data_IF_838651338342
#
_entry.id   IF_838651338342
#
_cell.length_a   1.000
_cell.length_b   1.000
_cell.length_c   1.000
_cell.angle_alpha   90.00
_cell.angle_beta   90.00
_cell.angle_gamma   90.00
#
_symmetry.space_group_name_H-M   'P 1'
#
loop_
_entity.id
_entity.type
_entity.pdbx_description
1 polymer ?
#
# COMPACT_ATOMS: atom_id res chain seq x y z
N UNK A 1 12.35 1.44 -40.38
CA UNK A 1 11.60 0.09 -40.09
C UNK A 1 11.98 0.68 -38.28
N UNK A 2 10.21 0.97 -38.14
CA UNK A 2 9.88 1.40 -36.39
C UNK A 2 9.51 -0.12 -35.82
N UNK A 3 10.18 -0.49 -34.63
CA UNK A 3 10.01 -1.58 -34.31
C UNK A 3 9.09 -1.21 -33.30
N UNK A 4 8.27 -2.37 -32.48
CA UNK A 4 7.37 -2.46 -31.96
C UNK A 4 7.50 -2.27 -30.70
N UNK A 5 6.57 -0.88 -30.07
CA UNK A 5 6.94 -0.91 -28.79
C UNK A 5 5.89 -1.85 -28.34
N UNK A 6 6.82 -2.10 -27.28
CA UNK A 6 5.95 -3.79 -26.31
C UNK A 6 4.57 -3.08 -25.25
N UNK A 7 4.07 -3.87 -25.02
CA UNK A 7 2.45 -3.65 -24.57
C UNK A 7 2.58 -3.21 -22.71
N UNK A 8 1.79 -2.30 -23.00
CA UNK A 8 1.31 -1.76 -21.58
C UNK A 8 1.00 -2.22 -20.75
N UNK A 9 1.55 -2.91 -19.11
CA UNK A 9 1.05 -3.03 -18.03
C UNK A 9 2.09 -2.44 -17.38
N UNK A 10 1.72 -1.13 -16.65
CA UNK A 10 1.72 -0.91 -15.61
C UNK A 10 0.41 0.14 -15.08
N UNK A 11 -0.17 -0.64 -14.34
CA UNK A 11 -1.15 0.46 -13.91
C UNK A 11 -0.76 1.33 -12.86
N UNK A 12 -0.46 2.65 -12.81
CA UNK A 12 -0.03 3.81 -12.31
C UNK A 12 -0.90 3.44 -10.59
N UNK A 13 -0.78 3.02 -9.78
CA UNK A 13 -1.48 3.68 -8.39
C UNK A 13 -1.13 4.52 -8.19
N UNK A 14 -2.46 5.80 -8.56
CA UNK A 14 -2.25 7.07 -8.18
C UNK A 14 -2.79 7.44 -7.13
N UNK A 15 -1.96 8.00 -6.34
CA UNK A 15 -2.95 8.47 -4.87
C UNK A 15 -2.97 9.98 -4.55
N UNK A 16 -3.97 10.25 -4.89
CA UNK A 16 -4.56 11.83 -4.63
C UNK A 16 -5.02 12.31 -3.45
N UNK A 17 -4.58 13.32 -3.52
CA UNK A 17 -5.30 14.81 -2.26
C UNK A 17 -6.26 15.40 -2.62
N UNK A 18 -7.40 15.15 -2.19
CA UNK A 18 -8.42 16.63 -2.57
C UNK A 18 -9.13 17.44 -1.35
N UNK A 19 -9.14 18.22 -1.23
CA UNK A 19 -10.28 19.38 -0.01
C UNK A 19 -11.51 19.06 -1.13
N UNK A 20 -12.50 18.17 -0.30
CA UNK A 20 -14.54 18.29 -0.14
C UNK A 20 -15.00 18.02 -1.49
N UNK A 21 -15.33 16.62 -1.65
CA UNK A 21 -16.65 16.86 -2.09
C UNK A 21 -17.02 15.04 -1.87
N UNK A 22 -18.27 14.62 -1.74
CA UNK A 22 -19.24 13.81 -1.82
C UNK A 22 -19.06 12.33 -0.84
N UNK A 23 -20.36 12.52 0.01
CA UNK A 23 -20.98 11.66 0.98
C UNK A 23 -21.28 10.47 0.28
N UNK A 24 -20.26 9.33 -0.08
CA UNK A 24 -20.87 8.23 -0.05
C UNK A 24 -20.40 7.08 0.73
N UNK A 25 -20.56 6.44 1.75
CA UNK A 25 -20.02 5.02 2.21
C UNK A 25 -20.22 4.65 0.97
N UNK A 26 -19.07 3.28 1.04
CA UNK A 26 -19.13 1.49 1.11
C UNK A 26 -17.69 1.21 0.60
N UNK A 27 -18.01 -0.44 1.07
CA UNK A 27 -16.26 -0.70 1.49
C UNK A 27 -16.32 -1.58 0.21
N UNK A 28 -15.29 -2.48 -0.59
CA UNK A 28 -14.68 -3.87 -0.02
C UNK A 28 -13.87 -4.43 -1.22
N UNK A 29 -12.26 -5.17 -1.21
CA UNK A 29 -12.37 -5.95 -2.59
C UNK A 29 -11.98 -7.31 -1.74
N UNK A 30 -11.93 -8.30 -2.25
CA UNK A 30 -11.60 -8.77 -3.35
C UNK A 30 -12.01 -9.69 -4.52
N UNK A 31 -11.14 -9.49 -6.01
CA UNK A 31 -11.60 -10.41 -6.95
C UNK A 31 -12.77 -9.24 -8.35
N UNK A 32 -12.70 -8.27 -8.09
CA UNK A 32 -12.77 -6.79 -9.40
C UNK A 32 -13.83 -5.98 -9.57
N UNK A 33 -13.43 -4.68 -9.00
CA UNK A 33 -14.13 -3.51 -9.00
C UNK A 33 -15.80 -3.17 -8.99
N UNK A 34 -15.62 -1.82 -8.61
CA UNK A 34 -14.84 -0.52 -8.04
C UNK A 34 -15.49 -0.25 -6.89
N UNK A 35 -15.36 -0.08 -5.42
CA UNK A 35 -15.51 1.52 -4.71
C UNK A 35 -14.42 1.84 -4.20
N UNK A 36 -14.37 3.53 -3.83
CA UNK A 36 -13.12 4.08 -3.54
C UNK A 36 -13.10 3.62 -2.05
N UNK A 37 -11.80 2.97 -1.32
CA UNK A 37 -11.17 2.54 -0.06
C UNK A 37 -11.67 3.95 0.56
N UNK A 38 -11.87 3.66 1.54
CA UNK A 38 -11.86 5.19 2.45
C UNK A 38 -10.46 5.26 2.68
N UNK A 39 -10.30 7.36 2.70
CA UNK A 39 -9.07 7.80 2.62
C UNK A 39 -7.95 6.64 3.72
N UNK A 40 -6.80 5.88 3.65
CA UNK A 40 -5.69 5.18 4.47
C UNK A 40 -5.13 6.35 5.08
N UNK A 41 -4.68 6.16 5.96
CA UNK A 41 -4.42 7.28 6.77
C UNK A 41 -2.82 6.86 6.77
N UNK A 42 -1.93 7.78 6.33
CA UNK A 42 -0.21 7.37 6.55
C UNK A 42 -0.09 7.70 7.90
N UNK A 43 0.86 6.58 8.04
CA UNK A 43 1.66 6.58 9.06
C UNK A 43 3.16 6.95 8.96
N UNK A 44 3.13 7.99 10.00
CA UNK A 44 4.93 8.30 10.37
C UNK A 44 4.92 7.53 11.72
N UNK A 45 6.35 6.69 12.00
CA UNK A 45 6.65 6.49 13.50
C UNK A 45 7.14 8.05 13.47
N UNK A 46 6.67 8.66 14.91
CA UNK A 46 7.51 9.41 15.37
C UNK A 46 8.20 8.63 16.17
N UNK A 47 7.63 7.84 16.94
CA UNK A 47 8.24 7.62 17.93
C UNK A 47 8.70 5.85 18.10
N UNK A 48 9.23 5.24 16.45
CA UNK A 48 10.38 3.65 16.83
C UNK A 48 11.50 4.07 17.01
N UNK A 49 12.10 4.98 18.10
CA UNK A 49 13.35 4.66 18.40
C UNK A 49 13.90 3.06 18.40
N UNK A 50 14.24 2.73 17.89
CA UNK A 50 15.43 2.11 17.71
C UNK A 50 16.06 1.24 19.05
N UNK A 51 15.07 1.11 19.82
CA UNK A 51 14.93 0.32 20.86
C UNK A 51 14.63 -1.46 20.43
N UNK A 52 15.88 -2.26 20.58
CA UNK A 52 16.00 -3.46 19.78
C UNK A 52 14.69 -4.61 20.55
N UNK A 53 14.01 -4.03 20.93
CA UNK A 53 12.50 -4.70 21.33
C UNK A 53 11.04 -4.84 20.87
N UNK A 54 10.91 -3.45 20.34
CA UNK A 54 9.58 -3.33 19.73
C UNK A 54 9.86 -3.46 18.20
N UNK A 55 8.91 -3.69 17.37
CA UNK A 55 8.82 -3.98 15.87
C UNK A 55 8.11 -2.83 16.04
N UNK A 56 8.55 -2.15 14.51
CA UNK A 56 7.47 -0.96 14.04
C UNK A 56 6.36 -1.76 13.95
N UNK A 57 5.54 -0.48 14.06
CA UNK A 57 3.74 -0.51 13.39
C UNK A 57 3.68 -1.03 12.13
N UNK A 58 4.99 -0.86 11.10
CA UNK A 58 5.21 -1.19 9.93
C UNK A 58 5.44 -2.56 9.97
N UNK A 59 6.41 -2.89 10.61
CA UNK A 59 6.60 -4.49 10.59
C UNK A 59 5.65 -5.46 11.45
N UNK A 60 5.00 -5.17 12.41
CA UNK A 60 3.33 -5.29 12.72
C UNK A 60 2.93 -5.95 11.24
N UNK A 61 2.44 -4.85 10.69
CA UNK A 61 1.70 -4.63 9.56
C UNK A 61 1.98 -5.76 8.32
N UNK A 62 2.94 -5.48 8.11
CA UNK A 62 4.26 -6.61 7.30
C UNK A 62 3.60 -8.43 7.94
N UNK A 63 3.96 -8.10 8.87
CA UNK A 63 4.25 -9.76 9.51
C UNK A 63 2.60 -10.50 9.27
N UNK A 64 1.58 -9.52 10.16
CA UNK A 64 -0.08 -9.85 9.89
C UNK A 64 -0.34 -9.90 8.74
N UNK A 65 -0.07 -9.16 7.71
CA UNK A 65 -0.83 -9.38 6.05
C UNK A 65 -0.05 -10.45 5.71
N UNK A 66 1.62 -10.52 5.50
CA UNK A 66 2.13 -11.49 4.90
C UNK A 66 2.24 -12.89 5.77
N UNK A 67 1.18 -13.20 6.92
CA UNK A 67 1.74 -14.57 7.64
C UNK A 67 1.32 -15.48 7.19
N UNK A 68 0.61 -15.76 5.60
CA UNK A 68 0.20 -16.79 5.24
C UNK A 68 1.78 -16.95 3.66
N UNK A 69 2.16 -15.82 3.83
CA UNK A 69 3.37 -16.08 2.64
C UNK A 69 4.39 -17.54 2.76
N UNK A 70 4.72 -17.97 1.62
CA UNK A 70 6.10 -19.08 2.19
C UNK A 70 7.24 -18.42 2.43
N UNK A 71 7.92 -19.17 3.49
CA UNK A 71 9.09 -18.79 3.84
C UNK A 71 10.31 -19.66 4.03
N UNK A 72 11.43 -19.61 3.15
CA UNK A 72 12.08 -18.46 2.66
C UNK A 72 10.67 -17.63 1.32
N UNK A 73 10.65 -16.58 1.15
CA UNK A 73 9.75 -16.33 -0.12
C UNK A 73 10.22 -16.74 -1.41
N UNK A 74 9.86 -17.35 -2.73
CA UNK A 74 10.59 -17.38 -3.77
C UNK A 74 11.52 -16.02 -4.08
N UNK A 75 12.37 -16.82 -4.87
CA UNK A 75 13.27 -15.72 -5.70
C UNK A 75 12.88 -15.00 -6.64
N UNK A 76 12.87 -13.56 -6.54
CA UNK A 76 12.06 -12.42 -7.60
C UNK A 76 10.77 -12.16 -7.18
N UNK A 77 9.80 -12.91 -5.64
CA UNK A 77 8.79 -12.51 -5.24
C UNK A 77 9.23 -11.43 -3.73
N UNK A 78 8.10 -10.82 -4.11
CA UNK A 78 7.92 -9.98 -2.84
C UNK A 78 6.30 -9.61 -2.18
N UNK A 79 6.54 -10.02 -1.13
CA UNK A 79 4.84 -9.72 -0.04
C UNK A 79 4.16 -8.42 -0.63
N UNK A 80 3.03 -8.42 -1.63
CA UNK A 80 3.11 -6.80 -1.49
C UNK A 80 1.22 -7.22 -0.29
N UNK A 81 1.18 -6.06 -0.23
CA UNK A 81 -0.21 -5.33 0.87
C UNK A 81 -0.65 -4.41 0.58
N UNK A 82 -2.21 -4.61 1.18
CA UNK A 82 -2.97 -3.40 0.94
C UNK A 82 -3.97 -3.65 2.30
N UNK A 83 -4.55 -2.80 2.80
CA UNK A 83 -3.82 -1.57 2.98
C UNK A 83 -2.32 -1.85 3.52
N UNK A 84 -1.55 -1.20 2.87
CA UNK A 84 -0.13 -0.51 2.70
C UNK A 84 0.35 -0.57 4.54
N UNK A 85 1.93 -1.50 4.44
CA UNK A 85 2.00 -1.16 6.11
C UNK A 85 2.72 0.07 6.71
N UNK A 86 2.91 0.88 5.59
CA UNK A 86 2.85 2.58 6.14
C UNK A 86 1.80 3.03 6.28
N UNK A 87 0.47 2.62 7.09
CA UNK A 87 -0.84 3.14 7.50
C UNK A 87 -1.59 2.81 8.67
N UNK A 88 -2.49 3.46 8.95
CA UNK A 88 -2.95 2.81 10.27
C UNK A 88 -3.92 1.64 9.68
N UNK A 89 -4.37 2.10 8.49
CA UNK A 89 -5.26 0.85 8.41
C UNK A 89 -4.29 -1.04 7.54
N UNK A 90 -3.23 -0.46 8.16
CA UNK A 90 -2.53 -1.91 7.88
C UNK A 90 -3.19 -2.95 8.70
N UNK A 91 -2.91 -4.76 7.91
CA UNK A 91 -3.02 -5.78 8.81
C UNK A 91 -2.92 -5.91 10.19
N UNK A 92 -2.37 -5.09 10.83
CA UNK A 92 -2.34 -5.35 12.68
C UNK A 92 -3.33 -4.70 13.36
N UNK A 93 -3.34 -3.35 12.41
CA UNK A 93 -4.82 -2.75 13.46
C UNK A 93 -6.03 -2.75 13.23
N UNK A 94 -5.96 -1.54 12.53
CA UNK A 94 -7.68 -1.22 11.47
C UNK A 94 -8.00 -2.27 10.97
N UNK A 95 -7.20 -2.24 9.91
CA UNK A 95 -7.15 -3.71 8.57
C UNK A 95 -7.15 -4.88 9.33
N UNK A 96 -7.56 -5.65 10.64
CA UNK A 96 -7.12 -6.99 11.07
C UNK A 96 -8.53 -7.86 10.52
N UNK A 97 -8.00 -8.41 9.33
CA UNK A 97 -9.24 -9.62 8.78
C UNK A 97 -10.24 -8.70 7.37
N UNK A 98 -9.30 -7.33 7.05
CA UNK A 98 -9.79 -6.87 6.09
C UNK A 98 -8.84 -6.23 5.83
N UNK A 99 -8.01 -6.78 4.71
CA UNK A 99 -6.18 -6.54 4.32
C UNK A 99 -6.49 -7.71 3.10
N UNK A 100 -5.63 -7.58 1.93
CA UNK A 100 -4.85 -8.52 0.81
C UNK A 100 -3.46 -8.12 1.24
N UNK A 101 -3.09 -9.50 0.76
CA UNK A 101 -1.97 -9.75 0.06
C UNK A 101 -1.25 -10.95 -1.02
N UNK A 102 -0.39 -10.39 -1.63
CA UNK A 102 -0.19 -11.22 -3.04
C UNK A 102 1.50 -11.32 -2.99
N UNK A 103 1.91 -12.62 -3.40
CA UNK A 103 3.42 -12.30 -4.10
C UNK A 103 3.63 -12.19 -5.41
N UNK A 104 3.93 -10.62 -5.71
CA UNK A 104 3.84 -9.80 -6.96
C UNK A 104 5.52 -9.96 -7.25
N UNK A 105 5.71 -9.22 -8.56
CA UNK A 105 7.25 -9.45 -9.42
C UNK A 105 8.09 -8.50 -7.57
N UNK A 106 8.92 -8.55 -7.66
CA UNK A 106 10.43 -8.31 -6.53
C UNK A 106 10.33 -6.70 -7.03
N UNK A 107 10.65 -6.33 -8.51
CA UNK A 107 11.04 -5.17 -8.98
C UNK A 107 9.81 -4.29 -9.10
N UNK A 108 8.83 -4.35 -9.48
CA UNK A 108 7.40 -4.07 -9.37
C UNK A 108 7.11 -3.41 -7.73
N UNK A 109 6.94 -4.39 -6.89
CA UNK A 109 7.12 -4.19 -5.39
C UNK A 109 7.38 -2.88 -5.09
N UNK A 110 8.88 -2.93 -5.45
CA UNK A 110 9.73 -1.78 -4.48
C UNK A 110 9.84 -1.05 -5.33
N UNK A 111 9.89 -0.52 -6.90
CA UNK A 111 9.14 0.91 -7.75
C UNK A 111 7.76 1.00 -7.32
N UNK A 112 7.13 0.58 -6.93
CA UNK A 112 5.97 1.14 -6.52
C UNK A 112 6.04 1.73 -4.77
N UNK A 113 6.86 0.77 -4.05
CA UNK A 113 7.29 1.39 -2.95
C UNK A 113 7.88 2.74 -2.56
N UNK A 114 8.94 2.91 -4.06
CA UNK A 114 9.56 4.31 -4.13
C UNK A 114 8.30 5.33 -4.58
N UNK A 115 7.81 5.30 -5.50
CA UNK A 115 6.52 6.37 -6.03
C UNK A 115 5.83 6.91 -4.85
N UNK A 116 5.42 5.92 -4.20
CA UNK A 116 4.83 6.09 -3.23
C UNK A 116 5.39 6.87 -1.78
N UNK A 117 6.51 6.68 -1.80
CA UNK A 117 7.73 7.43 -0.77
C UNK A 117 7.74 9.04 -1.19
N UNK A 118 7.68 9.12 -2.28
CA UNK A 118 7.55 10.59 -3.33
C UNK A 118 6.85 11.07 -3.45
N UNK A 119 5.66 10.30 -3.92
CA UNK A 119 3.97 10.69 -3.35
C UNK A 119 3.93 11.73 -2.12
N UNK A 120 4.63 10.71 -0.74
CA UNK A 120 4.09 11.39 0.44
C UNK A 120 5.04 12.28 0.57
N UNK A 121 6.15 12.73 0.03
CA UNK A 121 7.03 13.46 0.01
C UNK A 121 6.32 15.40 -0.85
N UNK A 122 6.25 14.84 -1.90
CA UNK A 122 5.99 16.13 -2.91
C UNK A 122 4.33 16.70 -2.23
N UNK A 123 3.47 15.71 -1.69
CA UNK A 123 2.31 16.51 -1.70
C UNK A 123 2.17 16.59 0.25
N UNK A 124 3.36 16.67 0.48
CA UNK A 124 3.62 16.89 2.07
C UNK A 124 2.66 15.96 3.09
N UNK A 125 2.10 14.94 2.37
CA UNK A 125 1.33 13.90 3.64
C UNK A 125 1.99 13.33 4.47
N UNK A 126 1.60 14.25 5.90
CA UNK A 126 2.31 13.76 7.24
C UNK A 126 1.89 12.38 7.99
N UNK A 127 2.20 12.44 9.26
CA UNK A 127 1.55 11.45 10.20
C UNK A 127 -0.02 11.64 10.00
N UNK A 128 -0.76 10.81 10.29
CA UNK A 128 -2.78 10.65 10.46
C UNK A 128 -3.46 11.24 9.09
N UNK A 129 -2.16 11.84 8.00
CA UNK A 129 -3.09 12.73 6.61
C UNK A 129 -3.33 11.58 6.14
N UNK A 130 -5.50 11.68 5.39
CA UNK A 130 -5.92 11.08 4.88
C UNK A 130 -5.00 11.02 3.34
N UNK A 131 -4.97 10.22 2.58
CA UNK A 131 -5.19 10.08 1.53
C UNK A 131 -5.95 8.44 0.53
N UNK A 132 -5.89 8.79 -0.60
CA UNK A 132 -6.74 7.88 -1.35
C UNK A 132 -6.32 7.47 -2.25
N UNK A 133 -6.38 5.96 -2.58
CA UNK A 133 -5.27 4.99 -3.52
C UNK A 133 -6.60 4.55 -4.77
N UNK A 134 -6.13 4.96 -6.04
CA UNK A 134 -6.59 4.98 -6.96
C UNK A 134 -6.09 3.67 -8.19
N UNK A 135 -6.64 3.06 -8.76
CA UNK A 135 -5.86 2.24 -9.79
C UNK A 135 -6.58 2.79 -10.71
N UNK A 136 -5.96 3.26 -11.65
CA UNK A 136 -6.25 3.63 -13.49
C UNK A 136 -5.85 2.62 -13.96
N UNK A 137 -6.76 2.04 -15.17
CA UNK A 137 -6.82 1.27 -16.46
C UNK A 137 -5.43 2.15 -17.48
#
# INVERSE_FOLDING_TARGET
MRLPRPRAHLHSVQVHGHRDEDRRTHRTCPSGNPEPLGPIHRRRDRQAAHTARRQSLADKNRTAACAAAPDPRPTSKDCDEYPFAATYQGAALEGKGDFHWELIDSSDNRAEGAYRKQFYLENRVVDEDPFWVKIVP
#
